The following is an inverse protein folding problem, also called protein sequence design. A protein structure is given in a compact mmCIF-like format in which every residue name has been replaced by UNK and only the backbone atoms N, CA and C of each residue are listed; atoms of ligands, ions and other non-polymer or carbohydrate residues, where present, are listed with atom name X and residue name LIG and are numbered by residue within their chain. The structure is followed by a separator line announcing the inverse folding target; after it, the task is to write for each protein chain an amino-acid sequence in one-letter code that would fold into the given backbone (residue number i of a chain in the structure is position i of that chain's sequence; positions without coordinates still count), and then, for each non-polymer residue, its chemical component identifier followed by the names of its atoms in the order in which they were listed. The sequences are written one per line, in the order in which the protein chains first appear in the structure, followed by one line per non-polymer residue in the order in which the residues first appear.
data_IF_033737779459
#
_entry.id   IF_033737779459
#
_cell.length_a   1.000
_cell.length_b   1.000
_cell.length_c   1.000
_cell.angle_alpha   90.00
_cell.angle_beta   90.00
_cell.angle_gamma   90.00
#
_symmetry.space_group_name_H-M   'P 1'
#
loop_
_entity.id
_entity.type
_entity.pdbx_description
1 polymer ?
#
# COMPACT_ATOMS: atom_id res chain seq x y z
N UNK A 1 -12.42 -52.69 -12.57
CA UNK A 1 -11.21 -52.27 -13.16
C UNK A 1 -10.75 -51.17 -12.48
N UNK A 2 -9.62 -51.40 -11.10
CA UNK A 2 -8.74 -51.61 -11.07
C UNK A 2 -8.00 -50.09 -11.10
N UNK A 3 -7.07 -49.65 -9.69
CA UNK A 3 -6.44 -50.75 -8.35
C UNK A 3 -5.76 -49.46 -7.58
N UNK A 4 -6.10 -49.09 -6.41
CA UNK A 4 -5.15 -48.61 -5.51
C UNK A 4 -3.94 -49.36 -5.29
N UNK A 5 -3.05 -48.66 -4.59
CA UNK A 5 -2.45 -49.60 -3.62
C UNK A 5 -2.03 -48.47 -1.96
N UNK A 6 -2.78 -49.17 -1.15
CA UNK A 6 -2.16 -48.19 0.56
C UNK A 6 -1.33 -49.61 0.46
N UNK A 7 0.19 -49.26 1.33
CA UNK A 7 0.66 -49.75 2.79
C UNK A 7 1.97 -49.00 3.17
N UNK A 8 1.48 -49.30 4.34
CA UNK A 8 2.95 -48.86 5.89
C UNK A 8 3.91 -49.13 5.82
N UNK A 9 4.61 -48.57 6.66
CA UNK A 9 5.73 -49.55 8.02
C UNK A 9 7.01 -50.13 7.64
N UNK A 10 7.67 -48.94 8.62
CA UNK A 10 8.84 -49.53 9.44
C UNK A 10 9.72 -50.67 9.79
N UNK A 11 10.92 -50.92 10.14
CA UNK A 11 11.59 -50.27 10.77
C UNK A 11 13.50 -50.90 10.27
N UNK A 12 14.30 -50.02 11.21
CA UNK A 12 15.59 -50.21 11.40
C UNK A 12 16.55 -50.79 10.46
N UNK A 13 18.02 -50.58 10.52
CA UNK A 13 18.91 -50.05 11.77
C UNK A 13 20.42 -49.49 11.19
N UNK A 14 21.04 -48.82 11.80
CA UNK A 14 22.73 -49.04 12.47
C UNK A 14 23.85 -47.84 11.43
N UNK A 15 24.14 -47.50 12.56
CA UNK A 15 25.87 -46.53 12.69
C UNK A 15 26.36 -45.90 11.32
N UNK A 16 27.44 -45.14 11.80
CA UNK A 16 28.64 -45.14 12.75
C UNK A 16 28.55 -43.31 12.57
N UNK A 17 28.92 -43.15 13.94
CA UNK A 17 30.07 -42.10 13.97
C UNK A 17 30.76 -40.57 14.28
N UNK A 18 31.00 -39.77 15.17
CA UNK A 18 31.42 -40.10 16.84
C UNK A 18 31.47 -38.93 17.09
N UNK A 19 30.92 -38.69 18.46
CA UNK A 19 31.74 -37.84 19.64
C UNK A 19 31.95 -36.20 19.38
N UNK A 20 31.45 -35.38 20.28
CA UNK A 20 31.32 -34.86 21.81
C UNK A 20 32.68 -34.04 22.31
N UNK A 21 31.56 -33.28 22.75
CA UNK A 21 32.22 -32.27 23.62
C UNK A 21 33.08 -32.90 25.47
N UNK A 22 33.12 -31.78 26.42
CA UNK A 22 33.79 -30.32 26.53
C UNK A 22 34.40 -30.95 28.12
N UNK A 23 35.26 -30.24 28.52
CA UNK A 23 35.05 -29.27 29.85
C UNK A 23 36.76 -28.77 30.49
N UNK A 24 36.53 -27.62 30.90
CA UNK A 24 37.58 -26.61 31.70
C UNK A 24 37.93 -27.83 33.16
N UNK A 25 38.65 -26.55 34.15
CA UNK A 25 38.98 -25.47 34.10
C UNK A 25 40.24 -25.38 35.15
N UNK A 26 40.43 -24.12 35.85
CA UNK A 26 41.93 -23.81 36.70
C UNK A 26 43.58 -23.47 36.02
N UNK A 27 43.85 -22.82 36.97
CA UNK A 27 43.87 -21.26 37.49
C UNK A 27 45.83 -21.17 37.41
N UNK A 28 45.49 -20.02 38.00
CA UNK A 28 46.88 -18.82 38.83
C UNK A 28 48.60 -19.76 37.84
N UNK A 29 49.81 -18.48 37.75
CA UNK A 29 50.17 -17.70 38.79
C UNK A 29 51.34 -17.47 38.01
N UNK A 30 51.90 -16.48 38.12
CA UNK A 30 53.75 -16.22 38.48
C UNK A 30 54.56 -16.97 38.05
N UNK A 31 56.05 -16.34 37.51
CA UNK A 31 57.07 -15.44 37.56
C UNK A 31 57.93 -15.75 37.27
N UNK A 32 58.80 -14.55 37.09
CA UNK A 32 60.15 -14.28 37.03
C UNK A 32 61.24 -15.06 36.62
N UNK A 33 62.61 -14.81 36.04
CA UNK A 33 63.82 -14.65 36.54
C UNK A 33 65.05 -13.63 36.06
N UNK A 34 65.37 -13.31 36.82
CA UNK A 34 65.92 -12.39 37.57
C UNK A 34 67.33 -12.48 37.62
N UNK A 35 68.79 -11.63 37.71
CA UNK A 35 69.96 -11.35 38.26
C UNK A 35 70.82 -10.56 37.31
N UNK A 36 71.45 -9.48 37.14
CA UNK A 36 72.49 -9.08 38.26
C UNK A 36 73.55 -9.17 37.37
N UNK A 37 74.80 -8.31 37.66
CA UNK A 37 75.28 -6.94 38.18
C UNK A 37 76.68 -6.60 37.02
N UNK A 38 77.54 -5.52 37.26
CA UNK A 38 77.02 -4.88 38.61
C UNK A 38 78.30 -3.29 37.99
N UNK A 39 78.40 -2.38 38.80
CA UNK A 39 79.06 -1.16 38.60
C UNK A 39 80.60 -0.99 39.29
N UNK A 40 81.06 -0.22 38.34
CA UNK A 40 81.31 0.82 39.21
C UNK A 40 81.81 2.64 38.81
N UNK A 41 81.44 3.70 39.33
CA UNK A 41 81.90 4.64 39.66
C UNK A 41 83.47 5.15 38.78
N UNK A 42 83.12 6.76 38.31
CA UNK A 42 84.05 7.80 38.51
C UNK A 42 84.02 9.02 37.56
N UNK A 43 84.45 10.28 37.89
CA UNK A 43 83.75 11.67 37.91
C UNK A 43 84.36 12.07 36.27
N UNK A 44 83.86 13.42 35.96
CA UNK A 44 84.34 14.52 35.92
C UNK A 44 83.99 15.53 33.84
N UNK A 45 83.32 16.21 34.82
CA UNK A 45 83.29 17.37 33.42
C UNK A 45 84.01 17.37 32.15
N UNK A 46 83.46 17.65 31.05
CA UNK A 46 83.48 18.50 30.27
C UNK A 46 82.84 18.55 28.85
N UNK A 47 82.40 19.59 28.35
CA UNK A 47 82.41 20.56 26.62
C UNK A 47 81.18 19.90 25.58
N UNK A 48 80.34 20.76 26.01
CA UNK A 48 79.44 20.91 24.41
C UNK A 48 80.17 20.61 23.52
N UNK A 49 79.36 20.01 22.04
CA UNK A 49 79.85 19.83 21.07
C UNK A 49 78.57 19.35 20.24
N UNK A 50 78.31 19.87 19.30
CA UNK A 50 76.84 20.56 18.47
C UNK A 50 76.98 18.96 17.91
N UNK A 51 75.21 18.76 17.83
CA UNK A 51 74.52 17.48 17.65
C UNK A 51 73.89 18.09 16.81
N UNK A 52 73.53 18.23 14.91
CA UNK A 52 72.80 18.39 14.12
C UNK A 52 70.94 18.05 14.84
N UNK A 53 70.06 18.63 14.68
CA UNK A 53 68.77 18.19 14.67
C UNK A 53 68.05 17.58 13.03
N UNK A 54 68.25 16.55 13.30
CA UNK A 54 66.94 15.49 12.43
C UNK A 54 65.87 16.38 12.75
N UNK A 55 65.37 16.63 11.41
CA UNK A 55 63.89 16.69 10.79
C UNK A 55 63.18 15.59 10.94
N UNK A 56 62.70 15.10 11.69
CA UNK A 56 62.04 13.96 11.41
C UNK A 56 60.25 14.84 10.78
N UNK A 57 60.11 14.40 9.91
CA UNK A 57 59.15 15.14 8.86
C UNK A 57 57.85 14.89 9.26
N UNK A 58 56.92 16.37 9.48
CA UNK A 58 55.67 16.12 10.91
C UNK A 58 54.85 15.86 9.50
N UNK A 59 54.88 15.97 8.05
CA UNK A 59 53.88 15.15 6.73
C UNK A 59 53.53 14.02 6.75
N UNK A 60 53.62 12.85 7.80
CA UNK A 60 53.21 11.94 7.64
C UNK A 60 51.68 11.34 8.39
N UNK A 61 51.83 12.56 9.61
CA UNK A 61 50.69 12.09 10.42
C UNK A 61 49.11 13.03 10.08
N UNK A 62 49.67 14.18 9.33
CA UNK A 62 48.57 15.24 8.79
C UNK A 62 47.60 14.72 7.15
N UNK A 63 48.06 13.45 6.83
CA UNK A 63 47.55 12.36 5.75
C UNK A 63 47.23 11.15 5.76
N UNK A 64 47.13 10.62 7.49
CA UNK A 64 46.35 9.75 7.67
C UNK A 64 44.89 10.03 8.46
N UNK A 65 44.84 11.18 9.35
CA UNK A 65 43.89 11.94 9.96
C UNK A 65 42.57 12.31 8.84
N UNK A 66 43.20 12.69 7.35
CA UNK A 66 41.83 12.88 6.43
C UNK A 66 41.48 11.79 5.80
N UNK A 67 42.31 10.67 5.76
CA UNK A 67 41.56 9.37 5.15
C UNK A 67 40.25 8.33 6.28
N UNK A 68 40.24 9.06 7.05
CA UNK A 68 38.72 8.21 8.21
C UNK A 68 37.60 8.98 8.26
N UNK A 69 37.54 10.36 7.39
CA UNK A 69 36.43 10.42 7.88
C UNK A 69 35.43 10.78 6.35
N UNK A 70 35.72 9.70 5.40
CA UNK A 70 35.30 9.86 4.02
C UNK A 70 33.83 9.28 4.77
N UNK A 71 32.84 9.53 5.61
CA UNK A 71 31.49 9.56 5.94
C UNK A 71 30.92 9.51 4.55
N UNK A 72 30.58 8.20 3.94
CA UNK A 72 29.40 8.48 2.71
C UNK A 72 28.63 8.97 3.38
N UNK A 73 27.61 10.63 3.04
CA UNK A 73 26.92 11.48 2.68
C UNK A 73 26.39 10.49 1.84
N UNK A 74 25.27 9.77 2.24
CA UNK A 74 24.45 9.77 1.00
C UNK A 74 23.52 10.53 1.17
N UNK A 75 23.51 11.69 -0.33
CA UNK A 75 23.11 12.63 -0.16
C UNK A 75 21.57 12.10 -0.14
N UNK A 76 20.93 13.03 1.48
CA UNK A 76 19.48 12.74 1.04
C UNK A 76 18.53 13.16 0.09
N UNK A 77 18.45 12.42 -0.89
CA UNK A 77 17.32 13.04 -1.54
C UNK A 77 15.97 13.31 -0.85
N UNK A 78 15.71 14.80 -1.12
CA UNK A 78 14.36 15.51 -0.65
C UNK A 78 13.45 14.89 -1.55
N UNK A 79 12.76 14.08 -1.18
CA UNK A 79 11.67 14.06 -2.57
C UNK A 79 10.20 13.08 -1.78
N UNK A 80 8.66 13.02 -1.94
CA UNK A 80 8.25 12.19 -1.14
C UNK A 80 7.88 10.51 -2.59
N UNK A 81 8.09 9.80 -0.98
CA UNK A 81 7.47 8.69 -1.52
C UNK A 81 5.95 8.09 -1.19
N UNK A 82 5.08 7.07 -1.82
CA UNK A 82 3.95 6.59 -1.25
C UNK A 82 4.51 4.87 -1.79
N UNK A 83 3.28 4.48 -1.44
CA UNK A 83 3.33 2.57 -1.99
C UNK A 83 1.61 2.43 -2.10
N UNK A 84 1.26 2.22 -3.17
CA UNK A 84 0.19 1.63 -3.85
C UNK A 84 -0.07 0.50 -3.52
N UNK A 85 -1.48 -0.36 -2.82
CA UNK A 85 -1.77 -1.45 -2.75
C UNK A 85 -3.46 -2.01 -2.76
N UNK A 86 -3.56 -2.46 -3.80
CA UNK A 86 -4.83 -2.84 -4.35
C UNK A 86 -5.08 -3.98 -3.70
N UNK A 87 -6.57 -4.43 -3.68
CA UNK A 87 -7.30 -5.58 -3.53
C UNK A 87 -6.26 -6.99 -2.52
N UNK A 88 -6.24 -6.45 -1.02
CA UNK A 88 -5.05 -6.91 -0.47
C UNK A 88 -5.77 -7.76 0.33
N UNK A 89 -6.89 -7.54 0.85
CA UNK A 89 -7.75 -8.34 2.32
C UNK A 89 -8.44 -9.44 1.90
N UNK A 90 -7.66 -10.57 1.60
CA UNK A 90 -7.55 -11.74 1.04
C UNK A 90 -6.71 -12.58 1.92
N UNK A 91 -7.50 -14.49 2.51
CA UNK A 91 -6.61 -14.57 3.53
C UNK A 91 -5.48 -15.74 2.27
N UNK A 92 -4.29 -15.32 1.85
CA UNK A 92 -3.56 -16.42 1.06
C UNK A 92 -2.33 -15.71 1.57
N UNK A 93 -1.35 -16.92 1.02
CA UNK A 93 -0.02 -16.94 1.34
C UNK A 93 0.39 -15.57 0.66
N UNK A 94 0.51 -15.45 -0.59
CA UNK A 94 0.95 -14.74 -1.28
C UNK A 94 0.23 -13.11 -0.81
N UNK A 95 -0.74 -12.53 -0.03
CA UNK A 95 -1.23 -11.60 0.59
C UNK A 95 -0.08 -11.12 1.71
N UNK A 96 0.49 -12.41 2.53
CA UNK A 96 1.58 -12.31 3.91
C UNK A 96 2.89 -11.84 3.09
N UNK A 97 2.98 -12.53 2.08
CA UNK A 97 4.58 -12.14 1.58
C UNK A 97 4.33 -10.53 0.88
N UNK A 98 3.35 -10.41 0.43
CA UNK A 98 3.91 -9.11 -0.31
C UNK A 98 3.42 -8.11 1.15
N UNK A 99 2.57 -8.12 1.90
CA UNK A 99 2.87 -7.33 3.15
C UNK A 99 4.36 -7.57 3.97
N UNK A 100 4.77 -8.57 3.73
CA UNK A 100 6.14 -8.64 4.76
C UNK A 100 7.45 -7.83 3.47
N UNK A 101 7.17 -8.14 1.93
CA UNK A 101 7.95 -7.18 1.66
C UNK A 101 7.75 -5.89 1.33
N UNK A 102 6.34 -5.12 1.60
CA UNK A 102 6.30 -3.95 1.77
C UNK A 102 7.03 -3.56 3.11
N UNK A 103 6.71 -3.64 4.38
CA UNK A 103 7.20 -3.36 5.49
C UNK A 103 8.92 -3.37 5.25
N UNK A 104 9.66 -4.37 4.56
CA UNK A 104 10.88 -4.07 4.22
C UNK A 104 11.04 -2.98 3.04
N UNK A 105 10.49 -3.02 2.49
CA UNK A 105 10.73 -1.49 1.19
C UNK A 105 10.36 -0.25 2.13
N UNK A 106 9.12 -0.21 2.95
CA UNK A 106 8.95 0.74 3.80
C UNK A 106 10.23 1.14 5.01
N UNK A 107 11.05 0.31 5.42
CA UNK A 107 12.00 0.56 5.92
C UNK A 107 12.97 1.28 5.25
N UNK A 108 13.12 0.41 4.57
CA UNK A 108 14.63 0.98 3.54
C UNK A 108 14.28 2.17 2.50
N UNK A 109 12.78 2.56 2.07
CA UNK A 109 12.73 3.15 1.18
C UNK A 109 12.64 4.66 1.52
N UNK A 110 11.87 4.47 3.04
CA UNK A 110 11.11 5.63 3.94
C UNK A 110 9.97 5.84 2.96
N UNK A 111 8.98 5.09 3.01
CA UNK A 111 7.98 5.61 2.25
C UNK A 111 7.06 6.47 3.45
N UNK A 112 6.38 7.30 2.94
CA UNK A 112 5.79 7.63 3.97
C UNK A 112 3.97 7.59 4.09
N UNK A 113 3.52 7.55 3.23
CA UNK A 113 1.90 6.71 3.46
C UNK A 113 1.85 5.63 1.95
N UNK A 114 0.72 4.99 2.37
CA UNK A 114 0.10 4.17 2.05
C UNK A 114 -1.31 4.77 1.26
N UNK A 115 -1.26 4.20 -0.40
CA UNK A 115 -2.71 4.90 -1.08
C UNK A 115 -3.27 2.95 -2.03
N UNK A 116 -4.41 3.32 -1.08
CA UNK A 116 -5.56 1.97 -1.10
C UNK A 116 -6.34 1.95 -2.25
N UNK A 117 -6.13 1.43 -3.75
CA UNK A 117 -7.13 2.04 -4.32
C UNK A 117 -8.34 1.28 -4.33
N UNK A 118 -9.01 0.27 -3.38
CA UNK A 118 -9.90 -0.38 -2.46
C UNK A 118 -9.87 -2.07 -3.22
N UNK A 119 -11.28 -2.36 -2.93
CA UNK A 119 -11.57 -3.90 -2.90
C UNK A 119 -10.82 -4.46 -1.53
N UNK A 120 -10.53 -3.42 -0.27
CA UNK A 120 -9.85 -3.73 0.62
C UNK A 120 -10.37 -5.31 1.37
N UNK A 121 -11.30 -5.80 1.91
CA UNK A 121 -11.96 -6.91 2.23
C UNK A 121 -12.47 -8.00 1.20
N UNK A 122 -12.38 -9.35 1.05
CA UNK A 122 -12.93 -9.93 0.36
C UNK A 122 -13.91 -10.54 0.91
N UNK A 123 -15.13 -10.04 0.23
CA UNK A 123 -16.69 -9.93 0.54
C UNK A 123 -17.44 -9.28 1.47
N UNK A 124 -15.91 -7.78 1.64
CA UNK A 124 -16.59 -6.60 2.68
C UNK A 124 -16.39 -7.34 4.20
N UNK A 125 -16.75 -6.10 4.86
CA UNK A 125 -16.60 -6.47 6.68
C UNK A 125 -18.39 -6.43 6.93
N UNK A 126 -18.54 -6.74 8.31
CA UNK A 126 -19.64 -7.12 9.00
C UNK A 126 -20.37 -5.79 9.53
N UNK A 127 -18.95 -5.67 9.99
CA UNK A 127 -18.96 -4.17 11.02
C UNK A 127 -17.76 -3.82 11.58
N UNK A 128 -17.90 -3.15 12.82
CA UNK A 128 -16.83 -2.11 13.25
C UNK A 128 -15.86 -3.47 13.47
N UNK A 129 -16.45 -4.35 14.59
CA UNK A 129 -15.86 -5.56 15.34
C UNK A 129 -15.95 -6.40 14.27
N UNK A 130 -15.55 -6.81 13.20
CA UNK A 130 -15.61 -7.88 12.54
C UNK A 130 -14.23 -8.61 12.90
N UNK A 131 -14.05 -9.51 12.57
CA UNK A 131 -12.64 -10.03 12.81
C UNK A 131 -12.00 -9.70 12.41
N UNK A 132 -12.04 -9.82 10.52
CA UNK A 132 -10.92 -9.42 9.24
C UNK A 132 -10.40 -8.17 9.34
N UNK A 133 -10.74 -7.20 10.57
CA UNK A 133 -10.01 -5.79 10.68
C UNK A 133 -8.55 -6.52 11.67
N UNK A 134 -9.05 -7.68 12.42
CA UNK A 134 -7.63 -7.92 12.79
C UNK A 134 -6.91 -8.94 12.10
N UNK A 135 -7.23 -9.93 11.57
CA UNK A 135 -7.23 -11.14 10.86
C UNK A 135 -6.40 -10.42 9.31
N UNK A 136 -6.97 -9.77 8.45
CA UNK A 136 -6.61 -9.08 7.12
C UNK A 136 -5.87 -8.23 6.88
N UNK A 137 -5.92 -7.13 8.52
CA UNK A 137 -5.52 -5.82 7.80
C UNK A 137 -4.33 -5.54 9.23
N UNK A 138 -4.84 -6.28 10.80
CA UNK A 138 -3.70 -5.69 11.63
C UNK A 138 -2.61 -6.33 11.75
N UNK A 139 -3.08 -7.64 11.56
CA UNK A 139 -2.04 -8.55 12.06
C UNK A 139 -0.89 -8.92 11.01
N UNK A 140 -1.79 -8.62 9.71
CA UNK A 140 -0.62 -8.74 8.53
C UNK A 140 -0.05 -7.71 8.22
N UNK A 141 -0.37 -6.45 8.38
CA UNK A 141 0.63 -5.34 7.90
C UNK A 141 1.20 -4.56 9.14
N UNK A 142 0.75 -4.93 10.56
CA UNK A 142 1.44 -4.58 11.65
C UNK A 142 2.55 -4.88 12.20
N UNK A 143 3.53 -4.46 12.65
CA UNK A 143 4.49 -5.22 13.34
C UNK A 143 4.93 -4.29 14.55
N UNK A 144 5.87 -4.86 15.73
CA UNK A 144 6.62 -4.38 16.44
C UNK A 144 7.48 -3.00 16.19
N UNK A 145 8.22 -2.98 15.33
CA UNK A 145 9.13 -2.13 14.31
C UNK A 145 8.45 -0.36 14.40
N UNK A 146 6.75 -0.79 13.80
CA UNK A 146 5.87 0.44 13.29
C UNK A 146 6.32 0.49 11.81
N UNK A 147 6.67 -0.44 11.26
CA UNK A 147 7.48 -0.33 10.12
C UNK A 147 6.56 0.45 8.59
N UNK A 148 5.62 0.17 9.00
CA UNK A 148 4.02 0.77 8.31
C UNK A 148 3.31 1.70 9.12
N UNK A 149 3.99 2.37 9.69
CA UNK A 149 3.15 3.30 11.12
C UNK A 149 2.79 4.36 10.35
N UNK A 150 2.14 4.65 9.62
CA UNK A 150 1.86 6.09 8.62
C UNK A 150 0.78 5.67 7.98
N UNK A 151 -0.15 7.12 7.70
CA UNK A 151 -1.57 6.91 7.00
C UNK A 151 -1.61 6.11 5.97
N UNK A 152 -2.60 5.45 5.81
CA UNK A 152 -3.35 4.35 5.10
C UNK A 152 -4.87 4.98 4.73
N UNK A 153 -4.69 5.80 2.99
CA UNK A 153 -5.48 6.09 2.86
C UNK A 153 -6.30 5.04 1.54
N UNK A 154 -7.53 5.29 1.80
CA UNK A 154 -8.07 4.35 0.99
C UNK A 154 -9.55 4.82 0.34
N UNK A 155 -9.98 3.62 -0.76
CA UNK A 155 -11.17 3.91 -1.31
C UNK A 155 -11.79 2.59 -1.40
N UNK A 156 -13.14 2.34 -1.60
CA UNK A 156 -14.49 1.38 -1.91
C UNK A 156 -13.74 0.97 -2.90
N UNK A 157 -13.85 -0.52 -2.88
CA UNK A 157 -14.08 -0.93 -4.37
C UNK A 157 -15.74 -2.27 -4.06
N UNK A 158 -15.65 -2.86 -5.75
CA UNK A 158 -16.59 -3.57 -5.62
C UNK A 158 -16.63 -4.51 -4.21
N UNK A 159 -16.03 -5.17 -4.17
CA UNK A 159 -16.36 -6.06 -2.76
C UNK A 159 -16.26 -5.81 -1.64
N UNK A 160 -15.97 -4.00 -1.14
CA UNK A 160 -16.65 -3.67 0.08
C UNK A 160 -17.99 -3.49 -0.36
N UNK A 161 -18.38 -2.61 -1.01
CA UNK A 161 -20.09 -2.41 -1.45
C UNK A 161 -20.76 -3.81 -1.14
N UNK A 162 -20.25 -4.78 -1.19
CA UNK A 162 -20.90 -5.93 -0.97
C UNK A 162 -21.66 -6.23 0.10
N UNK A 163 -21.10 -5.82 1.13
CA UNK A 163 -21.27 -5.97 2.70
C UNK A 163 -21.48 -4.41 3.83
N UNK A 164 -21.38 -4.52 4.74
CA UNK A 164 -21.17 -3.24 5.91
C UNK A 164 -20.39 -2.25 5.24
N UNK A 165 -20.34 -1.22 3.74
CA UNK A 165 -19.30 -0.30 3.70
C UNK A 165 -19.30 0.50 4.57
N UNK A 166 -20.39 0.77 5.63
CA UNK A 166 -20.53 2.12 6.40
C UNK A 166 -19.58 1.44 7.66
N UNK A 167 -19.12 0.30 7.92
CA UNK A 167 -17.84 0.29 8.99
C UNK A 167 -16.86 0.40 8.62
N UNK A 168 -16.32 0.98 7.05
CA UNK A 168 -15.04 0.80 6.60
C UNK A 168 -14.90 2.48 7.03
N UNK A 169 -16.30 3.02 6.56
CA UNK A 169 -16.07 4.77 6.76
C UNK A 169 -15.77 5.34 8.24
N UNK A 170 -16.70 4.57 8.66
CA UNK A 170 -16.78 4.87 10.49
C UNK A 170 -15.24 4.36 10.83
N UNK A 171 -14.58 3.55 10.88
CA UNK A 171 -13.47 3.17 11.38
C UNK A 171 -12.37 3.90 11.46
N UNK A 172 -12.57 4.90 10.19
CA UNK A 172 -11.66 6.32 10.37
C UNK A 172 -12.00 7.32 11.54
N UNK A 173 -13.39 7.41 12.09
CA UNK A 173 -13.09 7.78 13.18
C UNK A 173 -12.68 7.08 14.48
N UNK A 174 -12.78 5.88 14.37
CA UNK A 174 -12.41 5.23 15.53
C UNK A 174 -10.75 5.40 15.52
N UNK A 175 -10.04 5.13 13.94
CA UNK A 175 -8.64 5.57 14.38
C UNK A 175 -7.92 6.77 14.19
N UNK A 176 -8.96 7.80 14.52
CA UNK A 176 -8.15 9.12 14.72
C UNK A 176 -8.67 9.38 16.28
N UNK A 177 -10.10 9.04 17.10
CA UNK A 177 -10.35 9.37 18.18
C UNK A 177 -9.52 9.19 19.19
N UNK A 178 -7.75 9.43 19.07
CA UNK A 178 -7.33 9.78 20.80
C UNK A 178 -7.48 11.23 21.28
N UNK A 179 -8.06 11.14 22.36
CA UNK A 179 -8.15 12.36 23.03
C UNK A 179 -9.53 12.88 22.82
N UNK A 180 -10.55 12.63 22.82
CA UNK A 180 -12.20 13.13 23.47
C UNK A 180 -12.17 12.21 24.74
N UNK A 181 -12.02 12.24 25.81
CA UNK A 181 -12.41 11.45 27.17
C UNK A 181 -14.00 11.46 26.64
N UNK A 182 -13.86 10.13 27.05
CA UNK A 182 -15.73 9.49 26.61
C UNK A 182 -16.38 9.63 25.32
N UNK A 183 -16.14 7.94 24.96
CA UNK A 183 -17.10 7.14 24.19
C UNK A 183 -18.06 6.35 25.31
N UNK A 184 -19.16 7.13 25.91
CA UNK A 184 -20.07 6.15 26.84
C UNK A 184 -20.76 5.21 26.01
N UNK A 185 -20.01 3.98 25.98
CA UNK A 185 -20.53 2.52 25.58
C UNK A 185 -21.98 2.62 26.33
N UNK A 186 -22.97 3.18 26.18
CA UNK A 186 -24.51 2.61 26.76
C UNK A 186 -25.14 1.94 25.61
N UNK A 187 -24.56 0.65 25.59
CA UNK A 187 -25.68 -0.22 25.19
C UNK A 187 -25.72 -1.42 25.99
N UNK A 188 -26.96 -1.41 26.97
CA UNK A 188 -27.47 -2.06 28.07
C UNK A 188 -29.09 -1.73 27.90
N UNK A 189 -29.90 -2.69 27.42
CA UNK A 189 -30.96 -2.55 28.15
C UNK A 189 -30.97 -2.07 29.32
N UNK A 190 -31.94 -1.86 29.95
CA UNK A 190 -32.29 -1.32 31.04
C UNK A 190 -33.24 -3.21 31.55
N UNK A 191 -32.87 -3.82 32.50
CA UNK A 191 -33.20 -4.62 33.86
C UNK A 191 -32.46 -4.24 34.60
N UNK A 192 -33.94 -4.16 35.42
CA UNK A 192 -34.26 -4.00 36.98
C UNK A 192 -33.39 -4.74 37.74
N UNK A 193 -32.62 -4.75 39.08
CA UNK A 193 -32.60 -5.11 39.77
C UNK A 193 -30.97 -5.21 40.49
N UNK A 194 -30.46 -4.75 41.42
CA UNK A 194 -29.70 -4.63 41.70
C UNK A 194 -28.62 -5.81 42.59
N UNK A 195 -27.54 -6.09 41.99
CA UNK A 195 -26.85 -6.90 42.87
C UNK A 195 -25.73 -6.54 42.52
N UNK A 196 -24.67 -6.53 43.73
CA UNK A 196 -22.64 -6.06 43.08
C UNK A 196 -22.53 -7.84 43.13
N UNK A 197 -22.01 -8.46 41.87
CA UNK A 197 -20.82 -9.24 42.22
C UNK A 197 -19.89 -8.92 41.93
N UNK A 198 -18.68 -8.37 43.18
CA UNK A 198 -17.15 -8.61 43.10
C UNK A 198 -16.69 -9.77 42.82
N UNK A 199 -15.97 -10.43 41.64
CA UNK A 199 -15.28 -11.61 41.40
C UNK A 199 -14.55 -10.77 40.32
N UNK A 200 -13.45 -10.00 40.14
CA UNK A 200 -12.39 -9.96 38.97
C UNK A 200 -10.70 -11.32 39.74
N UNK A 201 -11.92 -12.28 38.73
CA UNK A 201 -10.21 -13.21 38.43
C UNK A 201 -8.93 -12.38 37.01
N UNK A 202 -8.10 -12.43 38.13
CA UNK A 202 -7.46 -12.07 37.18
C UNK A 202 -6.77 -12.91 36.70
N UNK A 203 -6.97 -13.12 35.23
CA UNK A 203 -6.51 -13.80 33.69
C UNK A 203 -5.11 -13.03 33.52
N UNK A 204 -4.17 -13.70 33.72
CA UNK A 204 -3.11 -13.34 32.97
C UNK A 204 -2.85 -13.31 31.46
N UNK A 205 -3.73 -11.63 30.97
CA UNK A 205 -3.20 -11.66 29.89
C UNK A 205 -1.55 -11.85 29.40
N UNK A 206 -1.36 -12.65 28.60
CA UNK A 206 -0.36 -13.14 27.90
C UNK A 206 0.22 -11.28 27.16
N UNK A 207 0.97 -10.81 27.72
CA UNK A 207 1.27 -9.35 27.43
C UNK A 207 1.86 -9.38 25.75
N UNK A 208 0.81 -9.63 24.76
CA UNK A 208 0.82 -9.63 24.02
C UNK A 208 1.76 -8.20 23.23
N UNK A 209 2.92 -8.41 22.71
CA UNK A 209 3.84 -7.31 21.73
C UNK A 209 2.63 -6.52 21.13
N UNK A 210 2.56 -4.99 21.47
CA UNK A 210 1.71 -4.09 20.83
C UNK A 210 2.22 -4.01 19.68
N UNK A 211 1.41 -4.70 18.16
CA UNK A 211 1.85 -4.23 16.61
C UNK A 211 1.34 -2.87 16.95
N UNK A 212 2.44 -2.01 15.70
CA UNK A 212 1.27 -0.44 14.94
C UNK A 212 1.88 -1.04 14.02
N UNK A 213 0.46 -0.26 13.41
CA UNK A 213 -0.01 -1.18 11.85
C UNK A 213 0.04 0.20 11.56
N UNK A 214 -1.01 0.57 10.12
CA UNK A 214 -0.94 1.62 8.90
C UNK A 214 -2.18 2.39 9.96
N UNK A 215 -2.33 3.43 9.54
CA UNK A 215 -3.43 3.85 10.09
C UNK A 215 -4.51 4.52 8.87
N UNK A 216 -5.95 3.57 9.44
CA UNK A 216 -7.07 3.44 8.48
C UNK A 216 -7.74 4.98 7.66
N UNK A 217 -7.41 5.19 6.74
CA UNK A 217 -8.20 6.63 6.32
C UNK A 217 -8.89 6.52 5.20
N UNK A 218 -10.31 6.78 5.33
CA UNK A 218 -11.51 6.76 4.76
C UNK A 218 -12.61 7.59 5.15
N UNK A 219 -12.16 9.00 5.41
CA UNK A 219 -13.45 10.57 5.78
C UNK A 219 -14.54 10.50 5.02
N UNK A 220 -14.91 10.16 3.68
CA UNK A 220 -15.61 9.87 2.74
C UNK A 220 -15.48 8.82 1.75
N UNK A 221 -16.66 8.00 1.20
CA UNK A 221 -16.30 7.15 -0.54
C UNK A 221 -15.86 8.11 -1.14
N UNK A 222 -15.54 9.35 -0.99
CA UNK A 222 -14.90 10.37 -2.38
C UNK A 222 -14.05 11.29 -1.49
N UNK A 223 -12.73 12.17 -1.85
CA UNK A 223 -12.27 12.86 -0.70
C UNK A 223 -11.08 13.23 -1.86
N UNK A 224 -10.23 14.61 -1.03
CA UNK A 224 -8.97 14.29 -1.57
C UNK A 224 -8.44 15.10 0.00
N UNK A 225 -6.91 15.02 -0.66
CA UNK A 225 -5.68 15.18 0.56
C UNK A 225 -4.55 16.06 -0.15
N UNK A 226 -4.47 17.10 0.07
CA UNK A 226 -3.01 17.88 -0.86
C UNK A 226 -2.27 17.89 0.30
N UNK A 227 -0.86 18.02 0.10
CA UNK A 227 0.19 18.22 0.92
C UNK A 227 1.22 18.65 0.14
N UNK A 228 2.77 18.93 0.60
CA UNK A 228 3.88 19.98 0.30
C UNK A 228 4.83 19.13 1.02
N UNK A 229 5.82 19.33 0.13
CA UNK A 229 6.85 18.37 0.35
C UNK A 229 8.19 19.05 -0.11
N UNK A 230 9.37 19.35 0.72
CA UNK A 230 10.78 19.70 0.33
C UNK A 230 11.00 18.79 -0.89
N UNK A 231 11.66 19.29 -2.26
CA UNK A 231 11.91 18.81 -3.25
C UNK A 231 13.43 19.06 -3.37
N UNK A 232 14.66 18.24 -3.78
CA UNK A 232 16.06 18.89 -4.43
C UNK A 232 16.08 19.17 -5.90
N UNK A 233 16.30 20.42 -6.26
CA UNK A 233 16.59 21.01 -6.71
C UNK A 233 18.13 20.87 -7.15
N UNK A 234 18.84 19.75 -8.43
CA UNK A 234 20.44 19.39 -8.41
C UNK A 234 20.84 20.68 -8.46
N UNK A 235 22.26 20.15 -7.58
CA UNK A 235 23.75 20.98 -8.46
C UNK A 235 24.21 21.87 -8.04
N UNK A 236 24.54 22.62 -7.12
CA UNK A 236 26.13 23.15 -6.22
C UNK A 236 25.83 22.96 -4.38
N UNK A 237 26.58 22.96 -4.06
CA UNK A 237 26.72 23.25 -2.47
C UNK A 237 26.91 24.41 -1.92
N UNK A 238 26.59 25.47 -3.03
CA UNK A 238 26.54 26.71 -2.97
C UNK A 238 25.17 27.64 -3.53
N UNK A 239 24.57 26.77 -4.09
CA UNK A 239 23.06 26.90 -4.26
C UNK A 239 22.18 26.00 -4.29
N UNK A 240 22.21 25.36 -2.89
CA UNK A 240 21.26 23.67 -2.52
C UNK A 240 20.04 24.86 -2.12
N UNK A 241 18.85 24.95 -3.13
CA UNK A 241 17.83 25.19 -3.01
C UNK A 241 16.61 24.45 -3.26
N UNK A 242 15.71 24.36 -1.71
CA UNK A 242 15.04 22.92 -1.82
C UNK A 242 13.77 23.83 -2.88
N UNK A 243 13.12 23.44 -3.03
CA UNK A 243 11.84 23.54 -3.79
C UNK A 243 10.63 22.99 -2.92
N UNK A 244 10.26 24.13 -2.95
CA UNK A 244 8.59 23.15 -1.92
C UNK A 244 7.83 23.01 -3.04
N UNK A 245 7.31 21.26 -2.86
CA UNK A 245 6.41 20.65 -4.71
C UNK A 245 5.07 20.60 -3.67
N UNK A 246 3.84 20.43 -4.03
CA UNK A 246 2.76 19.88 -4.06
C UNK A 246 2.23 19.10 -4.64
N UNK A 247 1.35 18.21 -4.01
CA UNK A 247 0.49 17.23 -4.45
C UNK A 247 -0.94 16.66 -4.05
N UNK A 248 -1.63 16.98 -4.82
CA UNK A 248 -3.12 16.27 -4.50
C UNK A 248 -3.51 14.73 -4.76
N UNK A 249 -4.05 14.16 -3.84
CA UNK A 249 -3.93 12.97 -3.75
C UNK A 249 -5.80 13.04 -3.89
N UNK A 250 -6.08 12.91 -4.95
CA UNK A 250 -7.62 12.99 -5.19
C UNK A 250 -8.14 11.24 -4.92
N UNK A 251 -9.11 11.31 -4.17
CA UNK A 251 -9.84 9.58 -4.16
C UNK A 251 -11.14 9.07 -4.58
N UNK A 252 -11.29 8.52 -5.59
CA UNK A 252 -12.48 8.42 -5.86
C UNK A 252 -13.47 7.07 -5.97
N UNK A 253 -14.57 7.19 -5.81
CA UNK A 253 -15.57 6.07 -5.74
C UNK A 253 -16.12 5.58 -7.20
N UNK A 254 -15.39 4.56 -7.51
CA UNK A 254 -15.98 4.34 -9.11
C UNK A 254 -17.36 3.46 -9.23
N UNK A 255 -17.89 3.08 -7.83
CA UNK A 255 -19.22 2.41 -7.93
C UNK A 255 -20.13 3.14 -7.76
N UNK A 256 -19.65 4.51 -6.83
CA UNK A 256 -20.48 5.99 -6.64
C UNK A 256 -20.59 6.25 -7.74
N UNK A 257 -19.85 6.68 -8.53
CA UNK A 257 -19.63 7.22 -10.05
C UNK A 257 -20.65 6.48 -10.88
N UNK A 258 -20.99 5.32 -10.80
CA UNK A 258 -21.14 4.45 -11.95
C UNK A 258 -22.93 4.94 -12.08
N UNK A 259 -23.44 4.17 -13.42
CA UNK A 259 -24.74 4.59 -13.69
C UNK A 259 -25.77 3.68 -13.09
N UNK A 260 -25.05 2.51 -12.15
CA UNK A 260 -25.41 1.69 -11.45
C UNK A 260 -26.02 1.67 -9.91
N UNK A 261 -25.74 2.56 -9.91
CA UNK A 261 -25.22 3.22 -7.82
C UNK A 261 -26.87 3.64 -7.97
N UNK A 262 -27.93 3.38 -7.21
CA UNK A 262 -29.11 3.29 -6.94
C UNK A 262 -29.46 4.81 -6.42
N UNK A 263 -28.42 5.64 -5.61
CA UNK A 263 -28.82 7.00 -5.24
C UNK A 263 -28.50 7.87 -5.64
N UNK A 264 -29.42 8.73 -6.48
CA UNK A 264 -28.73 9.63 -8.06
C UNK A 264 -28.42 11.09 -7.31
N UNK A 265 -28.91 11.21 -6.00
CA UNK A 265 -28.12 12.51 -5.43
C UNK A 265 -26.89 13.18 -4.98
N UNK A 266 -26.74 11.19 -4.65
CA UNK A 266 -25.27 10.72 -4.21
C UNK A 266 -23.69 11.00 -5.28
N UNK A 267 -24.49 10.41 -6.33
CA UNK A 267 -23.92 10.12 -7.59
C UNK A 267 -23.29 11.92 -7.85
N UNK A 268 -24.46 12.57 -7.96
CA UNK A 268 -24.58 13.50 -8.54
C UNK A 268 -23.43 14.27 -7.61
N UNK A 269 -23.63 14.56 -6.11
CA UNK A 269 -22.61 15.21 -5.63
C UNK A 269 -21.89 14.61 -5.73
N UNK A 270 -21.00 13.32 -5.98
CA UNK A 270 -19.48 12.63 -6.18
C UNK A 270 -18.90 13.36 -7.54
N UNK A 271 -19.67 13.11 -8.63
CA UNK A 271 -19.11 14.01 -9.59
C UNK A 271 -19.07 15.55 -9.53
N UNK A 272 -20.26 16.54 -9.36
CA UNK A 272 -20.07 17.63 -8.85
C UNK A 272 -18.70 18.20 -8.37
N UNK A 273 -18.43 17.29 -6.94
CA UNK A 273 -17.44 17.18 -6.50
C UNK A 273 -16.13 17.05 -6.97
N UNK A 274 -16.04 15.59 -7.53
CA UNK A 274 -14.71 15.51 -8.68
C UNK A 274 -14.42 16.79 -9.18
N UNK A 275 -15.33 16.95 -10.23
CA UNK A 275 -15.28 18.00 -11.17
C UNK A 275 -14.66 19.40 -10.88
N UNK A 276 -15.18 19.82 -9.77
CA UNK A 276 -14.65 20.71 -9.09
C UNK A 276 -13.56 20.79 -8.44
N UNK A 277 -12.31 19.74 -8.03
CA UNK A 277 -11.56 18.79 -7.43
C UNK A 277 -10.45 19.31 -8.55
N UNK A 278 -11.10 18.47 -9.93
CA UNK A 278 -10.09 18.58 -10.63
C UNK A 278 -9.91 19.70 -11.87
N UNK A 279 -11.32 20.99 -11.51
CA UNK A 279 -10.75 21.90 -12.18
C UNK A 279 -9.64 23.07 -11.50
N UNK A 280 -9.46 22.94 -10.11
CA UNK A 280 -8.87 23.85 -9.27
C UNK A 280 -7.70 22.92 -9.03
N UNK A 281 -7.37 21.85 -9.00
CA UNK A 281 -6.20 21.38 -8.70
C UNK A 281 -4.96 21.65 -9.85
N UNK A 282 -5.20 22.01 -11.22
CA UNK A 282 -3.92 22.42 -11.57
C UNK A 282 -3.57 24.31 -11.34
N UNK A 283 -4.53 24.67 -11.16
CA UNK A 283 -3.98 26.24 -10.30
C UNK A 283 -3.32 26.38 -9.00
N UNK A 284 -3.58 25.01 -7.69
CA UNK A 284 -2.72 24.84 -6.93
C UNK A 284 -1.78 24.24 -7.03
N UNK A 285 -1.54 22.79 -7.54
CA UNK A 285 -0.37 21.64 -7.41
C UNK A 285 0.23 21.10 -8.60
N UNK A 286 1.48 21.10 -8.14
CA UNK A 286 2.48 20.58 -9.13
C UNK A 286 2.29 19.33 -9.48
N UNK A 287 1.69 18.40 -8.83
CA UNK A 287 1.45 17.01 -9.07
C UNK A 287 -0.40 16.76 -8.65
N UNK A 288 -0.92 15.87 -9.32
CA UNK A 288 -2.00 15.36 -9.26
C UNK A 288 -2.33 14.40 -9.54
N UNK A 289 -2.72 13.15 -8.82
CA UNK A 289 -2.70 11.94 -8.74
C UNK A 289 -4.11 11.28 -7.90
N UNK A 290 -4.69 10.71 -9.28
CA UNK A 290 -5.90 9.71 -8.78
C UNK A 290 -6.40 8.93 -8.41
N UNK A 291 -6.83 8.34 -7.44
CA UNK A 291 -6.63 7.02 -6.59
C UNK A 291 -8.14 6.77 -7.08
N UNK A 292 -8.82 4.86 -7.60
CA UNK A 292 -9.82 4.60 -7.85
C UNK A 292 -9.64 3.41 -7.63
N UNK A 293 -10.96 2.28 -7.25
CA UNK A 293 -10.82 0.95 -7.33
C UNK A 293 -10.91 0.69 -9.64
N UNK A 294 -12.14 1.03 -10.20
CA UNK A 294 -11.98 0.63 -11.37
C UNK A 294 -11.10 0.78 -12.48
N UNK A 295 -10.09 0.59 -12.82
CA UNK A 295 -9.17 0.71 -14.16
C UNK A 295 -10.24 1.66 -15.41
N UNK A 296 -9.73 3.14 -15.62
CA UNK A 296 -9.86 3.44 -16.64
C UNK A 296 -9.52 2.49 -18.33
N UNK A 297 -8.49 2.14 -18.09
CA UNK A 297 -7.86 1.10 -18.89
C UNK A 297 -7.69 0.68 -18.55
N UNK A 298 -7.01 -1.18 -19.08
CA UNK A 298 -6.42 -2.06 -18.61
C UNK A 298 -6.15 -3.36 -19.58
N UNK A 299 -5.64 -4.03 -19.33
CA UNK A 299 -5.06 -5.36 -20.58
C UNK A 299 -5.58 -6.44 -19.34
N UNK A 300 -6.03 -6.19 -18.11
CA UNK A 300 -6.44 -7.43 -17.43
C UNK A 300 -7.35 -7.95 -17.34
N UNK A 301 -8.01 -8.47 -16.60
CA UNK A 301 -9.31 -9.21 -16.67
C UNK A 301 -10.72 -8.14 -17.50
N UNK A 302 -10.67 -6.98 -16.63
CA UNK A 302 -11.86 -5.87 -16.91
C UNK A 302 -11.90 -5.30 -18.33
N UNK A 303 -10.60 -5.74 -19.08
CA UNK A 303 -10.68 -4.69 -20.43
C UNK A 303 -11.09 -3.51 -19.91
N UNK A 304 -10.60 -2.40 -18.54
CA UNK A 304 -11.10 -0.98 -18.47
C UNK A 304 -12.78 -0.88 -18.26
N UNK A 305 -13.18 -0.03 -18.67
CA UNK A 305 -14.51 0.45 -18.17
C UNK A 305 -14.75 1.60 -19.50
N UNK A 306 -15.58 1.70 -19.75
CA UNK A 306 -15.75 2.23 -21.29
C UNK A 306 -16.50 3.62 -20.46
N UNK A 307 -16.96 3.13 -19.02
CA UNK A 307 -18.39 4.37 -19.03
C UNK A 307 -17.01 5.40 -17.99
N UNK A 308 -16.03 4.75 -17.86
CA UNK A 308 -14.77 6.13 -16.78
C UNK A 308 -14.02 6.68 -18.13
N UNK A 309 -13.93 5.54 -19.31
CA UNK A 309 -13.16 6.22 -20.61
C UNK A 309 -14.06 7.55 -21.32
N UNK A 310 -15.58 7.16 -21.26
CA UNK A 310 -16.28 8.23 -21.76
C UNK A 310 -16.29 9.50 -20.99
N UNK A 311 -16.63 8.95 -19.99
CA UNK A 311 -16.92 10.90 -18.91
C UNK A 311 -16.42 10.93 -17.60
N UNK A 312 -14.91 10.22 -17.50
CA UNK A 312 -14.18 10.51 -16.45
C UNK A 312 -12.60 11.07 -17.18
N UNK A 313 -12.20 10.16 -17.78
CA UNK A 313 -10.74 10.25 -18.81
C UNK A 313 -11.11 11.55 -19.50
N UNK A 314 -11.90 11.80 -19.94
CA UNK A 314 -11.83 13.81 -20.40
C UNK A 314 -11.68 14.83 -19.36
N UNK A 315 -11.75 14.58 -18.05
CA UNK A 315 -11.80 15.53 -17.15
C UNK A 315 -10.31 15.35 -16.25
N UNK A 316 -9.46 13.79 -16.55
CA UNK A 316 -8.61 13.55 -16.27
C UNK A 316 -7.65 14.31 -17.07
N UNK A 317 -7.70 14.07 -18.55
CA UNK A 317 -7.12 14.83 -19.18
C UNK A 317 -6.96 16.48 -19.42
N UNK A 318 -8.31 17.00 -19.37
CA UNK A 318 -8.28 17.97 -18.89
C UNK A 318 -7.69 18.84 -17.76
N UNK A 319 -7.40 17.91 -16.72
CA UNK A 319 -7.33 18.81 -15.75
C UNK A 319 -5.22 18.41 -15.90
N UNK A 320 -4.99 17.77 -16.70
CA UNK A 320 -3.46 17.13 -17.10
C UNK A 320 -2.54 16.45 -15.86
N UNK A 321 -3.53 15.59 -15.43
CA UNK A 321 -3.53 14.61 -13.92
C UNK A 321 -2.11 13.89 -13.75
N UNK A 322 -1.31 13.87 -13.45
CA UNK A 322 0.28 12.98 -13.57
C UNK A 322 0.04 11.77 -13.48
N UNK A 323 -1.20 11.09 -12.95
CA UNK A 323 -1.01 9.40 -12.55
C UNK A 323 -2.75 8.65 -12.17
N UNK A 324 -3.46 8.15 -12.80
CA UNK A 324 -4.62 7.71 -12.49
C UNK A 324 -4.53 6.16 -12.15
N UNK A 325 -4.68 6.22 -10.82
CA UNK A 325 -3.44 4.52 -9.33
C UNK A 325 -5.53 3.35 -9.51
N UNK A 326 -5.01 2.67 -10.31
CA UNK A 326 -6.35 1.79 -9.98
C UNK A 326 -6.17 0.05 -9.09
N UNK A 327 -7.11 -0.27 -8.89
CA UNK A 327 -7.04 -1.77 -8.18
C UNK A 327 -7.85 -2.98 -9.08
N UNK A 328 -8.67 -3.01 -8.76
CA UNK A 328 -10.01 -3.86 -9.42
C UNK A 328 -8.90 -5.26 -10.48
N UNK A 329 -8.66 -5.25 -11.01
CA UNK A 329 -7.68 -6.46 -11.56
C UNK A 329 -6.65 -6.71 -11.16
N UNK A 330 -6.32 -7.96 -10.72
CA UNK A 330 -5.15 -8.65 -10.16
C UNK A 330 -4.14 -8.80 -10.70
N UNK A 331 -3.49 -7.68 -11.23
CA UNK A 331 -2.28 -7.62 -12.13
C UNK A 331 -1.75 -6.33 -11.76
N UNK A 332 -0.30 -6.12 -11.91
CA UNK A 332 0.77 -4.86 -12.08
C UNK A 332 0.92 -4.28 -13.59
N UNK A 333 0.21 -3.12 -14.26
CA UNK A 333 0.05 -2.82 -15.50
C UNK A 333 0.57 -1.24 -15.58
N UNK A 334 1.61 -0.45 -16.12
CA UNK A 334 1.14 0.72 -16.02
C UNK A 334 0.97 0.97 -18.03
N UNK A 335 -0.09 1.67 -18.52
CA UNK A 335 -0.38 2.27 -19.68
C UNK A 335 -0.04 3.67 -19.65
N UNK A 336 0.22 4.53 -20.45
CA UNK A 336 0.62 6.08 -20.82
C UNK A 336 -0.75 6.20 -22.25
N UNK A 337 -0.99 7.07 -21.77
CA UNK A 337 -2.06 7.87 -22.71
C UNK A 337 -1.89 9.31 -22.38
N UNK A 338 -1.33 9.68 -23.53
CA UNK A 338 -1.15 11.10 -23.89
C UNK A 338 -0.85 12.26 -22.62
N UNK A 339 0.34 11.57 -21.82
CA UNK A 339 1.06 11.96 -21.04
C UNK A 339 0.66 11.69 -19.59
N UNK A 340 -0.36 11.29 -19.39
CA UNK A 340 -0.95 10.66 -17.88
C UNK A 340 -0.79 8.89 -18.14
N UNK A 341 -0.64 8.44 -16.64
CA UNK A 341 0.30 7.28 -16.39
C UNK A 341 -1.07 6.61 -15.79
N UNK A 342 -1.97 5.20 -16.29
CA UNK A 342 -2.55 5.01 -15.77
C UNK A 342 -2.35 3.65 -15.15
N UNK A 343 -1.99 3.68 -13.81
CA UNK A 343 -1.49 2.30 -13.21
C UNK A 343 -2.24 1.82 -12.92
N UNK A 344 -2.21 0.52 -12.59
CA UNK A 344 -2.58 -0.94 -12.33
C UNK A 344 -1.79 -1.57 -10.76
N UNK A 345 -2.50 -1.62 -9.89
CA UNK A 345 -1.79 -1.86 -8.85
C UNK A 345 -2.63 -3.01 -7.91
N UNK A 346 -3.51 -3.56 -8.72
CA UNK A 346 -4.42 -4.66 -7.88
C UNK A 346 -4.05 -5.79 -7.48
N UNK A 347 -2.89 -5.93 -7.50
CA UNK A 347 -1.93 -7.46 -7.08
C UNK A 347 -1.80 -7.77 -5.46
N UNK A 348 -2.04 -6.91 -4.37
CA UNK A 348 -1.79 -7.10 -3.23
C UNK A 348 -1.61 -8.26 -2.68
N UNK A 349 -3.14 -9.37 -3.02
CA UNK A 349 -3.08 -10.57 -2.25
C UNK A 349 -3.03 -11.70 -3.66
N UNK A 350 -3.25 -11.56 -5.06
CA UNK A 350 -3.23 -12.75 -5.95
C UNK A 350 -2.53 -11.93 -7.10
N UNK A 351 -1.88 -12.87 -8.26
CA UNK A 351 -1.48 -12.45 -9.40
C UNK A 351 -2.36 -13.37 -10.55
N UNK A 352 -2.81 -12.15 -11.30
CA UNK A 352 -3.41 -12.95 -12.76
C UNK A 352 -2.38 -13.89 -13.60
N UNK A 353 -3.26 -14.28 -14.47
CA UNK A 353 -1.97 -14.68 -15.41
C UNK A 353 -1.48 -13.55 -16.45
N UNK A 354 -1.32 -13.98 -17.63
CA UNK A 354 -0.63 -13.21 -18.67
C UNK A 354 -1.64 -12.78 -19.55
N UNK A 355 -2.17 -11.26 -20.14
CA UNK A 355 -2.54 -10.63 -20.29
C UNK A 355 -3.32 -11.40 -21.90
N UNK A 356 -4.24 -11.62 -22.02
CA UNK A 356 -4.66 -12.17 -23.61
C UNK A 356 -4.20 -11.03 -24.67
N UNK A 357 -4.73 -9.81 -24.67
CA UNK A 357 -4.34 -8.47 -25.43
C UNK A 357 -4.15 -7.29 -24.53
N UNK A 358 -2.92 -6.76 -25.01
CA UNK A 358 -2.51 -5.69 -24.26
C UNK A 358 -3.30 -4.57 -24.76
N UNK A 359 -3.69 -3.36 -24.18
CA UNK A 359 -3.43 -2.17 -24.86
C UNK A 359 -2.71 -1.27 -25.41
N UNK A 360 -3.10 -0.43 -26.31
CA UNK A 360 -2.09 -0.10 -27.12
C UNK A 360 -0.93 0.57 -26.10
N UNK A 361 -1.19 0.79 -25.23
CA UNK A 361 -1.07 2.42 -24.46
C UNK A 361 -0.08 1.71 -23.43
N UNK A 362 -0.15 0.00 -23.51
CA UNK A 362 0.10 -0.69 -22.13
C UNK A 362 1.88 -0.75 -22.11
N UNK A 363 2.49 -0.18 -21.51
CA UNK A 363 4.12 -0.48 -21.32
C UNK A 363 4.67 -1.26 -20.63
N UNK A 364 4.18 -1.78 -19.58
CA UNK A 364 4.01 -3.00 -18.90
C UNK A 364 2.84 -3.52 -18.46
N UNK A 365 3.12 -4.93 -18.02
CA UNK A 365 2.17 -6.05 -18.11
C UNK A 365 2.69 -7.06 -16.86
N UNK A 366 2.79 -7.34 -15.64
CA UNK A 366 2.65 -8.52 -15.03
C UNK A 366 1.25 -8.83 -13.79
N UNK A 367 0.95 -9.99 -14.47
CA UNK A 367 0.21 -10.98 -13.18
C UNK A 367 1.28 -11.73 -12.16
N UNK A 368 1.89 -11.20 -11.69
CA UNK A 368 2.64 -11.66 -10.83
C UNK A 368 2.39 -10.42 -9.50
N UNK A 369 2.14 -10.97 -8.09
CA UNK A 369 1.48 -10.52 -6.61
C UNK A 369 2.73 -9.22 -6.43
N UNK A 370 2.16 -8.50 -5.73
CA UNK A 370 3.14 -6.96 -5.78
C UNK A 370 2.64 -5.92 -5.45
N UNK A 371 3.01 -4.88 -5.31
CA UNK A 371 2.78 -3.67 -5.16
C UNK A 371 3.53 -2.48 -5.85
N UNK A 372 2.88 -1.35 -6.01
CA UNK A 372 3.91 -0.05 -6.81
C UNK A 372 4.45 1.32 -5.62
N UNK A 373 5.42 1.27 -5.92
CA UNK A 373 5.99 2.64 -5.28
C UNK A 373 5.79 3.93 -6.35
N UNK A 374 6.29 4.76 -5.50
CA UNK A 374 5.90 6.50 -6.41
C UNK A 374 6.56 7.23 -5.84
N UNK A 375 7.73 8.18 -6.40
CA UNK A 375 8.83 8.98 -6.15
C UNK A 375 8.32 10.04 -6.82
N UNK A 376 8.26 11.23 -6.39
CA UNK A 376 8.15 12.09 -6.40
C UNK A 376 9.09 13.25 -6.25
N UNK A 377 9.30 14.00 -6.85
CA UNK A 377 10.83 14.81 -7.24
C UNK A 377 10.57 16.09 -7.60
N UNK A 378 11.85 17.25 -8.11
CA UNK A 378 11.38 18.62 -8.90
C UNK A 378 11.71 18.14 -10.26
N UNK A 379 12.09 16.67 -10.32
CA UNK A 379 12.17 16.51 -12.01
C UNK A 379 10.96 15.96 -12.37
N UNK A 380 10.21 15.04 -11.93
CA UNK A 380 9.14 14.34 -12.61
C UNK A 380 8.57 13.32 -11.35
N UNK A 381 7.86 12.52 -11.80
CA UNK A 381 7.29 11.10 -10.96
C UNK A 381 8.01 10.11 -11.36
N UNK A 382 8.37 9.23 -10.21
CA UNK A 382 9.01 7.62 -10.51
C UNK A 382 8.02 6.81 -10.16
N UNK A 383 7.66 6.09 -11.20
CA UNK A 383 6.61 5.06 -10.87
C UNK A 383 7.22 3.54 -10.78
N UNK A 384 7.71 3.02 -9.94
CA UNK A 384 8.24 1.75 -9.57
C UNK A 384 7.04 0.12 -9.82
N UNK A 385 7.05 -0.73 -9.86
CA UNK A 385 6.08 -1.94 -9.79
C UNK A 385 7.14 -3.13 -9.34
N UNK A 386 7.12 -3.19 -8.10
CA UNK A 386 7.59 -3.97 -7.36
C UNK A 386 7.08 -5.52 -7.07
N UNK A 387 8.05 -6.43 -7.05
CA UNK A 387 7.30 -8.11 -6.83
C UNK A 387 7.27 -8.43 -5.63
N UNK A 388 6.22 -9.18 -5.11
CA UNK A 388 6.03 -9.12 -3.94
C UNK A 388 6.77 -10.47 -3.02
N UNK A 389 7.59 -11.12 -4.13
CA UNK A 389 8.56 -12.46 -3.47
C UNK A 389 9.65 -11.66 -3.09
N UNK A 390 10.42 -10.71 -3.74
CA UNK A 390 12.20 -10.59 -3.39
C UNK A 390 12.26 -9.29 -3.28
N UNK A 391 11.03 -8.10 -3.47
CA UNK A 391 11.22 -7.20 -3.59
C UNK A 391 11.67 -6.76 -4.59
N UNK A 392 12.17 -7.04 -5.35
CA UNK A 392 12.36 -6.49 -6.78
C UNK A 392 11.95 -5.88 -7.49
N UNK A 393 12.77 -4.82 -8.38
CA UNK A 393 11.88 -3.94 -9.33
C UNK A 393 11.89 -4.07 -10.64
N UNK A 394 10.33 -4.75 -10.90
CA UNK A 394 9.73 -5.43 -11.99
C UNK A 394 9.82 -4.39 -13.35
N UNK A 395 9.30 -3.04 -13.22
CA UNK A 395 9.55 -1.81 -14.25
C UNK A 395 9.29 -0.77 -13.38
N UNK A 396 9.97 0.19 -14.16
CA UNK A 396 10.37 1.80 -13.68
C UNK A 396 9.94 2.12 -14.72
N UNK A 397 8.85 3.29 -14.65
CA UNK A 397 8.35 4.45 -15.95
C UNK A 397 8.94 5.61 -14.84
N UNK A 398 9.32 6.62 -15.45
CA UNK A 398 9.62 7.81 -15.32
C UNK A 398 8.61 9.18 -16.07
N UNK A 399 8.08 9.77 -15.96
CA UNK A 399 7.39 11.16 -16.31
C UNK A 399 8.00 12.78 -15.59
N UNK A 400 8.48 12.96 -16.64
CA UNK A 400 9.06 14.48 -15.99
C UNK A 400 7.76 15.54 -15.53
N UNK A 401 7.92 16.47 -14.48
CA UNK A 401 6.63 17.31 -14.14
C UNK A 401 6.40 18.02 -15.16
N UNK A 402 5.14 17.96 -14.99
CA UNK A 402 4.09 18.37 -15.48
C UNK A 402 4.06 20.84 -15.91
N UNK A 403 4.15 21.13 -16.61
CA UNK A 403 4.09 22.12 -17.25
C UNK A 403 2.47 22.85 -16.57
N UNK A 404 2.01 23.30 -15.94
CA UNK A 404 0.67 23.97 -15.55
C UNK A 404 1.03 25.04 -15.44
N UNK A 405 0.27 25.78 -16.62
CA UNK A 405 0.26 27.44 -17.27
C UNK A 405 -0.79 27.88 -15.55
N UNK A 406 -1.89 27.12 -15.87
CA UNK A 406 -2.93 27.96 -14.78
C UNK A 406 -2.36 28.35 -13.44
N UNK A 407 -1.08 27.45 -12.88
CA UNK A 407 -0.71 27.35 -11.66
C UNK A 407 -0.72 28.92 -11.48
N UNK A 408 -1.31 29.16 -9.90
CA UNK A 408 -1.25 30.70 -9.22
C UNK A 408 -0.87 30.49 -8.19
N UNK A 409 0.56 30.99 -7.59
CA UNK A 409 0.97 30.28 -6.34
C UNK A 409 0.74 31.08 -5.45
N UNK A 410 0.32 32.42 -5.89
CA UNK A 410 -0.41 34.07 -4.60
C UNK A 410 -1.26 33.47 -4.47
N UNK A 411 -2.47 33.44 -5.30
CA UNK A 411 -3.85 32.87 -4.79
C UNK A 411 -3.86 31.37 -4.65
N UNK A 412 -2.85 30.98 -4.34
CA UNK A 412 -3.29 28.92 -3.88
C UNK A 412 -4.72 28.97 -2.96
N UNK A 413 -4.19 29.65 -1.83
CA UNK A 413 -5.34 30.18 -0.51
C UNK A 413 -6.74 30.04 -1.05
N UNK A 414 -7.05 30.56 -1.69
CA UNK A 414 -8.21 31.34 -2.10
C UNK A 414 -8.84 30.22 -3.19
N UNK A 415 -7.88 29.49 -3.77
CA UNK A 415 -8.29 28.46 -4.52
C UNK A 415 -8.71 27.29 -3.48
N UNK A 416 -7.74 26.73 -2.68
CA UNK A 416 -7.61 25.86 -1.75
C UNK A 416 -9.09 26.11 -0.70
N UNK A 417 -9.84 27.40 -0.08
CA UNK A 417 -10.98 27.36 0.41
C UNK A 417 -12.65 26.92 -0.82
N UNK A 418 -12.11 27.35 -1.78
CA UNK A 418 -13.05 26.83 -3.07
C UNK A 418 -13.56 25.22 -3.14
N UNK A 419 -12.21 24.30 -2.72
CA UNK A 419 -12.57 23.00 -2.93
C UNK A 419 -13.84 22.29 -1.72
N UNK A 420 -14.39 21.57 -2.38
CA UNK A 420 -15.55 20.47 -2.24
C UNK A 420 -14.75 20.50 -0.30
N UNK A 421 -15.92 20.45 0.70
CA UNK A 421 -15.80 19.69 1.59
C UNK A 421 -15.71 18.71 2.08
N UNK A 422 -14.46 18.18 2.62
CA UNK A 422 -14.52 16.90 2.76
C UNK A 422 -15.31 16.11 4.31
N UNK A 423 -16.25 16.08 3.98
CA UNK A 423 -17.28 15.61 5.13
C UNK A 423 -17.81 13.56 4.96
N UNK A 424 -17.99 13.02 5.70
CA UNK A 424 -18.58 12.23 5.64
C UNK A 424 -20.17 12.28 5.29
N UNK A 425 -20.34 11.32 3.49
CA UNK A 425 -22.14 11.31 3.01
C UNK A 425 -22.26 10.13 3.44
N UNK A 426 -23.44 10.17 4.50
CA UNK A 426 -24.32 9.31 4.70
C UNK A 426 -24.98 8.40 3.32
N UNK A 427 -24.98 6.86 2.87
CA UNK A 427 -24.99 6.40 1.87
C UNK A 427 -26.41 5.28 3.00
N UNK A 428 -27.15 5.38 2.61
CA UNK A 428 -28.39 4.09 2.77
C UNK A 428 -28.32 2.78 2.68
N UNK A 429 -28.08 2.09 3.58
CA UNK A 429 -27.54 0.48 4.05
C UNK A 429 -28.80 0.25 2.30
N UNK A 430 -27.73 -0.52 1.44
CA UNK A 430 -28.57 -1.29 0.31
C UNK A 430 -29.65 -2.10 0.74
N UNK A 431 -30.55 -2.05 0.24
CA UNK A 431 -31.76 -3.11 0.57
C UNK A 431 -31.21 -4.34 -0.58
N UNK A 432 -31.47 -5.59 -0.05
CA UNK A 432 -31.03 -7.01 -0.90
C UNK A 432 -31.36 -6.16 -2.48
N UNK A 433 -30.21 -6.56 -3.29
CA UNK A 433 -30.06 -6.29 -4.28
C UNK A 433 -31.03 -7.09 -5.15
N UNK A 434 -32.03 -7.03 -5.92
CA UNK A 434 -32.97 -8.15 -6.47
C UNK A 434 -32.09 -8.70 -7.79
N UNK A 435 -31.14 -8.99 -7.18
CA UNK A 435 -29.79 -9.48 -8.07
C UNK A 435 -29.58 -10.99 -8.93
N UNK A 436 -29.62 -11.94 -7.60
CA UNK A 436 -30.02 -13.50 -8.41
C UNK A 436 -31.19 -13.47 -8.51
N UNK A 437 -32.53 -13.36 -7.75
CA UNK A 437 -33.72 -13.95 -7.94
C UNK A 437 -34.09 -13.22 -9.06
N UNK A 438 -34.14 -11.72 -9.58
CA UNK A 438 -34.34 -11.16 -10.72
C UNK A 438 -33.61 -12.05 -12.55
N UNK A 439 -32.54 -12.06 -12.14
CA UNK A 439 -31.97 -12.71 -13.02
C UNK A 439 -32.36 -13.86 -12.92
N UNK A 440 -32.67 -14.89 -12.05
CA UNK A 440 -33.27 -16.16 -12.03
C UNK A 440 -34.36 -16.41 -12.67
N UNK A 441 -35.45 -15.35 -11.97
CA UNK A 441 -37.05 -15.41 -12.92
C UNK A 441 -36.60 -14.86 -14.08
N UNK A 442 -36.26 -13.85 -14.80
CA UNK A 442 -35.86 -13.06 -15.94
C UNK A 442 -35.17 -14.18 -16.94
N UNK A 443 -34.28 -14.94 -16.70
CA UNK A 443 -33.87 -16.24 -17.76
C UNK A 443 -34.48 -17.28 -17.37
N UNK A 444 -35.11 -17.60 -16.10
CA UNK A 444 -36.09 -18.61 -16.06
C UNK A 444 -37.43 -18.18 -16.74
N UNK A 445 -37.55 -17.67 -17.15
CA UNK A 445 -39.13 -16.82 -18.28
C UNK A 445 -39.09 -17.16 -19.40
N UNK A 446 -37.52 -16.34 -19.59
CA UNK A 446 -37.33 -16.11 -21.20
C UNK A 446 -37.22 -18.44 -21.42
N UNK A 447 -36.53 -19.04 -20.74
CA UNK A 447 -35.66 -20.07 -21.26
C UNK A 447 -37.26 -21.10 -21.11
N UNK A 448 -38.51 -20.70 -20.37
CA UNK A 448 -39.83 -21.46 -20.46
C UNK A 448 -40.68 -20.98 -21.74
N UNK A 449 -40.25 -19.84 -22.34
CA UNK A 449 -40.71 -19.47 -23.07
C UNK A 449 -40.76 -19.62 -24.20
N UNK A 450 -39.02 -19.98 -24.15
CA UNK A 450 -38.40 -20.98 -25.56
C UNK A 450 -38.75 -22.48 -25.78
N UNK A 451 -38.57 -22.81 -24.54
CA UNK A 451 -38.95 -24.73 -24.09
C UNK A 451 -40.95 -24.07 -24.94
N UNK A 452 -41.93 -23.60 -24.21
CA UNK A 452 -42.94 -23.87 -25.07
C UNK A 452 -43.15 -23.43 -26.13
N UNK A 453 -42.43 -22.50 -26.91
CA UNK A 453 -42.43 -22.68 -28.31
C UNK A 453 -42.17 -23.53 -29.13
N UNK A 454 -40.92 -24.55 -28.38
CA UNK A 454 -40.56 -25.42 -29.07
C UNK A 454 -41.59 -26.49 -28.74
N UNK A 455 -42.27 -26.58 -28.01
CA UNK A 455 -42.80 -27.57 -27.75
C UNK A 455 -44.17 -27.45 -28.51
N UNK A 456 -44.85 -26.02 -28.80
CA UNK A 456 -45.86 -26.23 -29.80
C UNK A 456 -45.95 -26.28 -31.02
N UNK A 457 -44.51 -26.23 -31.97
CA UNK A 457 -43.68 -26.57 -32.75
C UNK A 457 -43.62 -28.15 -33.19
N UNK A 458 -43.03 -28.88 -32.40
CA UNK A 458 -43.35 -30.13 -32.04
C UNK A 458 -44.60 -31.30 -32.11
N UNK A 459 -45.49 -30.78 -31.88
CA UNK A 459 -46.92 -30.84 -31.67
C UNK A 459 -47.56 -30.60 -32.83
N UNK A 460 -47.51 -29.32 -33.04
CA UNK A 460 -47.70 -28.93 -34.84
C UNK A 460 -47.19 -30.44 -36.09
N UNK A 461 -45.81 -30.43 -35.80
CA UNK A 461 -45.11 -31.39 -36.52
C UNK A 461 -45.69 -32.56 -36.71
N UNK A 462 -45.90 -33.20 -35.07
CA UNK A 462 -46.64 -34.31 -34.89
C UNK A 462 -47.83 -34.52 -35.65
N UNK A 463 -48.60 -33.67 -35.39
CA UNK A 463 -49.95 -33.65 -35.98
C UNK A 463 -50.53 -33.79 -37.31
N UNK A 464 -49.58 -32.67 -37.85
CA UNK A 464 -49.31 -32.81 -39.46
C UNK A 464 -48.80 -33.85 -40.29
N UNK A 465 -48.06 -35.16 -39.64
CA UNK A 465 -47.68 -36.76 -40.04
C UNK A 465 -48.38 -37.62 -39.35
N UNK A 466 -49.71 -37.20 -38.82
CA UNK A 466 -50.80 -38.22 -38.30
C UNK A 466 -52.14 -37.77 -39.25
N UNK A 467 -52.25 -36.61 -40.02
CA UNK A 467 -52.94 -35.78 -40.91
C UNK A 467 -52.85 -36.20 -42.10
N UNK A 468 -51.75 -36.31 -42.55
CA UNK A 468 -51.17 -37.35 -43.69
C UNK A 468 -51.07 -38.55 -44.12
#
# INVERSE_FOLDING_TARGET
MARFPVRNSRPSSVSSAAADVPSGPFCASSSADAAAGAVPSEMMSSRIQVRKRSRISFVSLVGCCLAVFLVATHPASAQLKFAALGNWGFESSSSQMVADTLKKVASTDHISFIASPGSNFAGGVTGLDDPKWKTLYEDVYGDAKGSLKMPFFTVLGGEDWSANYTAQALRTELTYAVNSDKLPVNTTAAAPNGEVAANATVVEEAVQEKKEFPKWTLPNWWYHYLMHFPANTGGAFINSGHKDMSVGMIFIDTWVLSSSFPFSNVTSKAWADLEKTLDLAPKILDYIIVVADRPVYSSGSSKGDSMLQYYLEPLLKKANIDAYISGYDFNLEVISEKDVSHVSCGAGSFGAGSAIVKHSGSLFYSGQPGFCLFELTADGLVTKLIGGSTGEVLFTHTQPLKKRPERKSIDAFNFVTQLPEVKYWPVPAMGKMPGRDVFVRVVGTIGLCIATFFLTLSVASGVSRYMK
#
